data_IF_232806471238
#
_entry.id   IF_232806471238
#
_cell.length_a   1.000
_cell.length_b   1.000
_cell.length_c   1.000
_cell.angle_alpha   90.00
_cell.angle_beta   90.00
_cell.angle_gamma   90.00
#
_symmetry.space_group_name_H-M   'P 1'
#
loop_
_entity.id
_entity.type
_entity.pdbx_description
1 polymer ?
#
# COMPACT_ATOMS: atom_id res chain seq x y z
N UNK A 1 -2.19 4.16 5.07
CA UNK A 1 -1.28 3.82 3.87
C UNK A 1 -2.79 3.07 3.17
N UNK A 2 -3.76 1.84 3.93
CA UNK A 2 -4.92 1.22 2.86
C UNK A 2 -5.34 2.38 2.43
N UNK A 3 -5.80 4.14 2.27
CA UNK A 3 -6.43 4.66 1.46
C UNK A 3 -5.29 5.02 0.38
N UNK A 4 -3.78 4.89 0.68
CA UNK A 4 -2.58 5.03 -0.74
C UNK A 4 -2.83 3.91 -1.60
N UNK A 5 -2.89 2.89 -1.28
CA UNK A 5 -3.29 1.79 -2.02
C UNK A 5 -4.42 1.54 -2.44
N UNK A 6 -5.32 2.17 -2.17
CA UNK A 6 -6.63 2.27 -2.78
C UNK A 6 -6.67 3.25 -4.27
N UNK A 7 -6.53 4.45 -3.59
CA UNK A 7 -6.04 5.20 -4.72
C UNK A 7 -5.45 5.05 -5.77
N UNK A 8 -4.79 3.79 -6.12
CA UNK A 8 -3.79 3.84 -7.14
C UNK A 8 -5.23 2.91 -8.18
N UNK A 9 -6.38 2.79 -7.73
CA UNK A 9 -7.52 2.24 -8.67
C UNK A 9 -7.48 3.25 -9.92
N UNK A 10 -7.66 4.55 -9.49
CA UNK A 10 -7.71 5.34 -9.93
C UNK A 10 -6.42 6.20 -11.43
N UNK A 11 -5.24 4.94 -10.74
CA UNK A 11 -4.09 5.81 -11.90
C UNK A 11 -3.32 5.48 -12.85
N UNK A 12 -3.11 5.51 -13.77
CA UNK A 12 -2.50 4.85 -15.20
C UNK A 12 -1.08 4.45 -14.35
N UNK A 13 -0.70 3.09 -14.60
CA UNK A 13 0.58 3.13 -14.22
C UNK A 13 1.90 3.65 -15.00
N UNK A 14 2.69 4.42 -14.44
CA UNK A 14 3.57 5.25 -15.51
C UNK A 14 4.95 4.58 -15.08
N UNK A 15 5.15 3.16 -14.23
CA UNK A 15 6.08 2.28 -14.08
C UNK A 15 5.83 0.88 -13.79
N UNK A 16 7.20 -0.16 -13.53
CA UNK A 16 7.01 -1.36 -13.79
C UNK A 16 6.61 -1.74 -14.40
N UNK A 17 6.02 -3.04 -14.10
CA UNK A 17 5.58 -3.75 -15.54
C UNK A 17 4.04 -3.94 -16.65
N UNK A 18 2.95 -2.89 -14.75
CA UNK A 18 1.72 -2.50 -15.38
C UNK A 18 1.99 -1.31 -16.92
N UNK A 19 2.83 -0.48 -16.61
CA UNK A 19 3.22 0.31 -17.51
C UNK A 19 2.94 0.22 -19.03
N UNK A 20 2.97 -0.73 -19.33
CA UNK A 20 2.77 -1.67 -20.48
C UNK A 20 1.65 -1.55 -20.87
N UNK A 21 0.63 -1.49 -20.55
CA UNK A 21 -0.95 -1.96 -20.09
C UNK A 21 -1.79 -0.37 -20.45
N UNK A 22 -0.71 0.75 -20.60
CA UNK A 22 -1.12 2.31 -20.39
C UNK A 22 -2.84 2.23 -19.73
N UNK A 23 -3.63 2.81 -20.43
CA UNK A 23 -5.08 2.73 -20.22
C UNK A 23 -5.72 1.65 -19.48
N UNK A 24 -5.11 0.32 -19.98
CA UNK A 24 -5.90 -0.77 -19.61
C UNK A 24 -5.67 -0.75 -18.45
N UNK A 25 -4.67 -0.13 -17.09
CA UNK A 25 -4.09 -0.57 -15.94
C UNK A 25 -4.94 0.42 -15.04
N UNK A 26 -5.89 1.27 -15.66
CA UNK A 26 -6.66 2.03 -14.36
C UNK A 26 -8.05 0.50 -14.43
N UNK A 27 -8.52 0.90 -13.38
CA UNK A 27 -9.30 -0.09 -12.22
C UNK A 27 -8.98 -1.25 -11.48
N UNK A 28 -7.47 -1.13 -11.49
CA UNK A 28 -6.61 -2.33 -10.97
C UNK A 28 -5.41 -1.48 -9.82
N UNK A 29 -5.92 -1.58 -8.95
CA UNK A 29 -5.04 -1.47 -7.57
C UNK A 29 -3.66 -1.78 -7.80
N UNK A 30 -2.20 -1.54 -7.73
CA UNK A 30 -1.06 -1.63 -7.70
C UNK A 30 -0.74 -2.72 -6.74
N UNK A 31 -0.24 -4.05 -7.22
CA UNK A 31 0.13 -5.12 -5.71
C UNK A 31 1.02 -4.08 -4.70
N UNK A 32 2.06 -3.61 -5.47
CA UNK A 32 3.19 -3.04 -5.06
C UNK A 32 2.71 -2.16 -3.74
N UNK A 33 1.95 -1.36 -3.99
CA UNK A 33 1.12 -0.07 -2.81
C UNK A 33 0.13 -1.57 -2.02
N UNK A 34 -0.69 -2.65 -2.60
CA UNK A 34 -1.36 -3.08 -1.52
C UNK A 34 -0.49 -3.71 -0.42
N UNK A 35 0.75 -4.09 -1.09
CA UNK A 35 1.75 -4.73 -0.23
C UNK A 35 2.88 -3.91 0.62
N UNK A 36 2.72 -2.91 0.34
CA UNK A 36 3.48 -1.82 1.35
C UNK A 36 2.47 -1.47 2.45
N UNK A 37 1.02 -1.54 1.92
CA UNK A 37 -0.05 -1.13 3.18
C UNK A 37 0.17 -2.05 3.96
N UNK A 38 0.19 -3.29 3.76
CA UNK A 38 0.27 -4.73 4.92
C UNK A 38 1.76 -4.02 5.45
N UNK A 39 2.38 -4.02 5.23
CA UNK A 39 3.52 -3.86 5.74
C UNK A 39 4.13 -2.80 7.01
N UNK A 40 3.18 -1.78 6.37
CA UNK A 40 2.95 -0.58 7.33
C UNK A 40 1.75 -0.62 8.06
N UNK A 41 1.23 -1.24 7.87
CA UNK A 41 0.03 -1.97 8.64
C UNK A 41 0.67 -2.80 9.99
N UNK A 42 1.59 -3.92 9.38
CA UNK A 42 2.19 -4.80 10.49
C UNK A 42 2.80 -4.07 11.49
N UNK A 43 3.62 -3.10 11.03
CA UNK A 43 5.09 -2.35 11.84
C UNK A 43 4.33 -1.19 12.78
N UNK A 44 3.02 -0.71 12.53
CA UNK A 44 2.36 0.18 13.14
C UNK A 44 1.41 -0.74 14.06
N UNK A 45 1.48 -1.87 14.56
CA UNK A 45 0.83 -2.73 14.88
C UNK A 45 1.64 -2.74 16.52
N UNK A 46 2.88 -3.47 15.87
CA UNK A 46 4.05 -3.85 16.57
C UNK A 46 4.35 -2.67 17.01
N UNK A 47 4.65 -1.66 16.77
CA UNK A 47 5.09 -0.19 17.44
C UNK A 47 4.48 -0.19 18.33
N UNK A 48 2.77 -0.14 18.27
CA UNK A 48 1.70 0.01 18.94
C UNK A 48 2.00 -0.89 20.31
N UNK A 49 2.11 -2.58 20.18
CA UNK A 49 2.29 -2.80 21.10
C UNK A 49 3.60 -2.76 21.65
N UNK A 50 4.20 -2.39 21.16
CA UNK A 50 6.04 -2.13 21.89
C UNK A 50 6.01 -0.70 22.96
N UNK A 51 4.82 0.32 22.29
CA UNK A 51 4.47 1.29 23.12
C UNK A 51 3.79 1.28 24.62
N UNK A 52 2.84 0.21 24.55
CA UNK A 52 1.73 0.09 25.77
C UNK A 52 2.69 -1.29 26.52
N UNK A 53 3.29 -2.08 26.11
CA UNK A 53 3.94 -3.05 26.77
C UNK A 53 5.60 -2.21 27.46
N UNK A 54 6.02 -1.01 27.41
CA UNK A 54 6.62 -0.16 27.80
C UNK A 54 6.06 0.96 28.65
N UNK A 55 4.63 1.05 29.21
CA UNK A 55 4.35 1.55 29.54
C UNK A 55 4.42 1.12 31.66
N UNK A 56 5.12 2.17 32.32
CA UNK A 56 5.24 1.40 33.64
C UNK A 56 3.91 0.58 34.14
#
# INVERSE_FOLDING_TARGET
AADGAQATRAMMASRGRAARLGPRSVGHLDPGAVSAAALLDSLAHWARRRAEGSRP
#
